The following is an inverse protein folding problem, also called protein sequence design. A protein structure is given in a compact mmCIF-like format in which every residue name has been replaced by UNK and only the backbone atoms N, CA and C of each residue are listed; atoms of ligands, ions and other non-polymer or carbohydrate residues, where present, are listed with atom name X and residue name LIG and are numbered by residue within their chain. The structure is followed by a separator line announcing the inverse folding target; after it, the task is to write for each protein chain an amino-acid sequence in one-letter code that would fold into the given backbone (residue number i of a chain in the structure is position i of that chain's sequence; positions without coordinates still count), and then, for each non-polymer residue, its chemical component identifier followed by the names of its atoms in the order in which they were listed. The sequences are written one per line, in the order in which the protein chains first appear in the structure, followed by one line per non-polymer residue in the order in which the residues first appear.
data_IF_725338442929
#
_entry.id   IF_725338442929
#
_cell.length_a   1.000
_cell.length_b   1.000
_cell.length_c   1.000
_cell.angle_alpha   90.00
_cell.angle_beta   90.00
_cell.angle_gamma   90.00
#
_symmetry.space_group_name_H-M   'P 1'
#
loop_
_entity.id
_entity.type
_entity.pdbx_description
1 polymer ?
#
# COMPACT_ATOMS: atom_id res chain seq x y z
N UNK A 1 -5.47 4.07 -48.04
CA UNK A 1 -4.53 3.62 -47.61
C UNK A 1 -3.17 4.34 -46.95
N UNK A 2 -2.24 4.38 -45.64
CA UNK A 2 -2.47 3.32 -44.76
C UNK A 2 -1.97 3.70 -43.35
N UNK A 3 -2.35 3.58 -42.60
CA UNK A 3 -1.55 3.44 -41.19
C UNK A 3 -0.77 2.30 -41.02
N UNK A 4 0.49 2.57 -40.31
CA UNK A 4 0.49 2.44 -38.98
C UNK A 4 1.67 3.31 -38.41
N UNK A 5 1.99 3.63 -37.21
CA UNK A 5 1.96 2.62 -36.03
C UNK A 5 2.66 3.97 -34.81
N UNK A 6 1.80 3.85 -33.73
CA UNK A 6 2.41 4.59 -32.44
C UNK A 6 3.93 4.02 -31.39
N UNK A 7 4.58 4.65 -32.07
CA UNK A 7 5.82 4.26 -31.14
C UNK A 7 5.48 4.98 -29.66
N UNK A 8 5.23 4.03 -28.33
CA UNK A 8 4.91 4.62 -27.51
C UNK A 8 6.96 4.54 -26.82
N UNK A 9 7.31 5.64 -26.74
CA UNK A 9 8.27 5.54 -26.26
C UNK A 9 8.78 5.20 -24.59
N UNK A 10 9.57 3.99 -24.17
CA UNK A 10 9.56 3.56 -22.93
C UNK A 10 10.83 4.59 -22.72
N UNK A 11 10.89 5.73 -22.36
CA UNK A 11 11.99 6.28 -21.04
C UNK A 11 12.45 5.73 -20.42
N UNK A 12 13.45 4.57 -20.51
CA UNK A 12 14.81 4.16 -19.71
C UNK A 12 15.74 5.29 -19.49
N UNK A 13 15.54 5.68 -18.10
CA UNK A 13 15.96 7.13 -17.34
C UNK A 13 17.29 6.27 -16.81
N UNK A 14 18.77 6.61 -17.66
CA UNK A 14 20.28 5.84 -17.06
C UNK A 14 20.83 6.29 -15.55
N UNK A 15 21.40 5.68 -15.17
CA UNK A 15 22.79 5.87 -14.35
C UNK A 15 23.59 7.14 -14.08
N UNK A 16 22.77 7.63 -12.17
CA UNK A 16 23.73 8.33 -12.03
C UNK A 16 23.70 8.41 -10.33
N UNK A 17 24.48 7.61 -9.69
CA UNK A 17 24.41 7.51 -8.21
C UNK A 17 23.43 6.24 -7.97
N UNK A 18 24.39 5.20 -7.73
CA UNK A 18 23.56 3.75 -7.66
C UNK A 18 23.46 3.74 -5.71
N UNK A 19 21.85 4.81 -5.55
CA UNK A 19 21.24 4.29 -4.30
C UNK A 19 20.09 3.09 -4.87
N UNK A 20 20.13 2.34 -4.59
CA UNK A 20 19.63 0.81 -5.26
C UNK A 20 18.42 1.40 -4.89
N UNK A 21 17.62 1.89 -6.03
CA UNK A 21 16.19 1.99 -6.29
C UNK A 21 15.28 0.49 -5.37
N UNK A 22 14.93 0.58 -3.80
CA UNK A 22 14.63 -0.39 -3.56
C UNK A 22 12.87 -0.74 -4.12
N UNK A 23 12.80 -1.46 -4.86
CA UNK A 23 11.63 -2.26 -5.75
C UNK A 23 10.77 -1.35 -4.58
N UNK A 24 9.26 -0.97 -4.96
CA UNK A 24 8.39 -0.61 -3.96
C UNK A 24 7.84 -2.18 -2.81
N UNK A 25 7.78 -3.10 -3.56
CA UNK A 25 7.30 -4.39 -2.75
C UNK A 25 8.83 -4.63 -1.78
N UNK A 26 9.76 -4.03 -2.01
CA UNK A 26 11.32 -4.12 -1.16
C UNK A 26 10.38 -3.61 0.48
N UNK A 27 10.20 -1.87 -0.12
CA UNK A 27 10.03 -0.80 0.67
C UNK A 27 8.97 -1.04 1.12
N UNK A 28 7.62 -1.38 1.15
CA UNK A 28 6.55 -2.12 1.53
C UNK A 28 6.85 -3.25 2.57
N UNK A 29 7.76 -4.11 2.21
CA UNK A 29 8.25 -5.25 3.36
C UNK A 29 8.64 -4.66 4.59
N UNK A 30 9.84 -3.73 4.01
CA UNK A 30 10.99 -3.07 5.16
C UNK A 30 9.85 -2.25 6.07
N UNK A 31 9.09 -1.72 5.40
CA UNK A 31 7.67 -0.46 5.87
C UNK A 31 6.60 -1.17 6.87
N UNK A 32 6.73 -2.65 6.75
CA UNK A 32 5.59 -3.16 7.35
C UNK A 32 6.47 -4.35 8.44
N UNK A 33 7.79 -4.67 8.21
CA UNK A 33 8.73 -4.98 9.72
C UNK A 33 8.64 -4.21 10.49
N UNK A 34 9.08 -3.26 10.29
CA UNK A 34 9.44 -1.63 10.90
C UNK A 34 8.23 -1.30 11.86
N UNK A 35 7.22 -0.98 11.42
CA UNK A 35 5.73 -0.40 11.67
C UNK A 35 5.55 -2.09 12.57
N UNK A 36 5.17 -3.03 12.72
CA UNK A 36 5.29 -4.18 13.55
C UNK A 36 6.19 -4.09 14.50
N UNK A 37 7.13 -4.07 14.57
CA UNK A 37 8.25 -3.96 15.52
C UNK A 37 8.09 -2.76 16.42
N UNK A 38 7.51 -1.60 16.16
CA UNK A 38 7.12 -0.56 16.76
C UNK A 38 5.48 -0.16 17.69
N UNK A 39 4.41 -1.76 16.77
CA UNK A 39 3.02 -2.24 17.30
C UNK A 39 2.49 -0.48 16.49
N UNK A 40 2.49 -0.67 15.83
CA UNK A 40 2.34 0.98 14.84
C UNK A 40 1.11 0.22 13.92
N UNK A 41 0.91 -1.01 13.23
CA UNK A 41 0.10 -1.69 12.75
C UNK A 41 -0.89 -1.93 13.46
N UNK A 42 -2.09 -1.67 12.06
CA UNK A 42 -3.68 -2.19 12.67
C UNK A 42 -3.70 -3.01 11.17
N UNK A 43 -4.27 -4.32 11.62
CA UNK A 43 -4.23 -5.55 10.82
C UNK A 43 -5.82 -5.71 10.77
N UNK A 44 -6.46 -6.07 9.40
CA UNK A 44 -7.89 -5.97 9.46
C UNK A 44 -8.84 -4.85 8.94
N UNK A 45 -10.23 -5.48 8.29
CA UNK A 45 -11.16 -4.64 7.53
C UNK A 45 -11.40 -3.34 8.47
N UNK A 46 -12.38 -4.05 9.57
CA UNK A 46 -12.85 -3.41 10.80
C UNK A 46 -12.03 -2.60 11.69
N UNK A 47 -10.82 -3.76 11.93
CA UNK A 47 -9.69 -2.65 12.63
C UNK A 47 -9.70 -1.13 12.07
N UNK A 48 -9.17 -1.25 10.90
CA UNK A 48 -8.81 -0.34 9.66
C UNK A 48 -9.80 0.63 9.99
N UNK A 49 -11.18 0.62 9.77
CA UNK A 49 -12.36 1.33 9.46
C UNK A 49 -12.49 1.64 11.12
N UNK A 50 -12.18 1.37 12.38
CA UNK A 50 -12.29 2.05 13.47
C UNK A 50 -11.33 2.92 13.66
N UNK A 51 -9.88 2.91 13.22
CA UNK A 51 -8.93 3.79 13.46
C UNK A 51 -9.53 5.03 12.53
N UNK A 52 -9.77 4.90 11.31
CA UNK A 52 -9.83 5.64 10.51
C UNK A 52 -11.52 6.59 10.74
N UNK A 53 -12.40 5.89 12.02
CA UNK A 53 -13.49 6.80 12.25
C UNK A 53 -12.65 7.54 13.65
N UNK A 54 -11.58 6.99 14.37
CA UNK A 54 -11.84 7.72 15.67
C UNK A 54 -10.59 8.30 15.52
N UNK A 55 -9.65 8.23 14.92
CA UNK A 55 -8.40 9.18 14.52
C UNK A 55 -7.99 8.85 13.30
N UNK A 56 -8.27 9.74 12.66
CA UNK A 56 -7.98 9.78 10.50
C UNK A 56 -6.59 10.31 10.75
N UNK A 57 -6.27 11.28 11.47
CA UNK A 57 -5.28 11.70 11.18
C UNK A 57 -3.84 10.94 11.70
N UNK A 58 -4.08 10.14 12.24
CA UNK A 58 -2.90 9.25 12.86
C UNK A 58 -3.10 8.54 11.22
N UNK A 59 -3.40 7.85 10.32
CA UNK A 59 -3.09 7.09 9.60
C UNK A 59 -2.25 7.67 8.34
N UNK A 60 -1.00 7.14 8.67
CA UNK A 60 -0.12 7.63 7.48
C UNK A 60 -0.14 6.73 6.39
N UNK A 61 -0.23 5.45 6.18
CA UNK A 61 -0.39 4.17 5.21
C UNK A 61 -1.78 3.16 5.21
N UNK A 62 -1.88 3.03 4.12
CA UNK A 62 -3.21 1.74 3.93
C UNK A 62 -2.68 0.54 3.18
N UNK A 63 -3.06 -0.41 3.05
CA UNK A 63 -2.33 -1.20 2.42
C UNK A 63 -3.66 -2.49 2.40
N UNK A 64 -4.19 -2.80 0.87
CA UNK A 64 -5.23 -3.90 0.89
C UNK A 64 -4.60 -4.75 0.25
N UNK A 65 -5.11 -5.79 0.81
CA UNK A 65 -5.14 -7.22 0.10
C UNK A 65 -6.11 -7.86 -0.70
N UNK A 66 -5.93 -8.83 -1.69
CA UNK A 66 -7.47 -8.86 -2.55
C UNK A 66 -6.59 -10.47 -3.30
N UNK A 67 -6.95 -11.50 -2.84
CA UNK A 67 -6.97 -13.03 -3.95
C UNK A 67 -7.90 -12.76 -4.71
N UNK A 68 -7.86 -13.85 -5.12
CA UNK A 68 -8.74 -13.94 -6.52
C UNK A 68 -9.91 -14.63 -5.93
N UNK A 69 -9.92 -15.54 -4.55
CA UNK A 69 -10.70 -16.06 -3.73
C UNK A 69 -11.81 -15.26 -3.07
N UNK A 70 -11.29 -13.80 -2.76
CA UNK A 70 -12.53 -13.20 -2.50
C UNK A 70 -12.76 -12.24 -3.36
N UNK A 71 -12.80 -12.21 -4.28
CA UNK A 71 -13.50 -11.56 -5.87
C UNK A 71 -14.99 -11.67 -5.39
N UNK A 72 -15.35 -12.58 -4.83
CA UNK A 72 -17.02 -12.91 -5.21
C UNK A 72 -17.44 -12.52 -3.85
N UNK A 73 -17.16 -12.22 -2.74
CA UNK A 73 -17.03 -11.66 -1.36
C UNK A 73 -17.42 -9.67 -1.58
N UNK A 74 -19.18 -9.78 -1.91
CA UNK A 74 -19.76 -8.41 -1.99
C UNK A 74 -19.95 -7.45 -0.92
N UNK A 75 -19.60 -7.97 0.62
CA UNK A 75 -19.22 -7.01 1.65
C UNK A 75 -18.03 -6.91 1.93
N UNK A 76 -17.37 -7.92 1.45
CA UNK A 76 -15.93 -7.34 1.52
C UNK A 76 -15.41 -6.37 0.54
N UNK A 77 -16.02 -6.41 -0.88
CA UNK A 77 -16.31 -5.72 -1.43
C UNK A 77 -16.37 -3.83 -1.34
N UNK A 78 -17.37 -3.98 -0.85
CA UNK A 78 -17.84 -2.87 -0.18
C UNK A 78 -16.90 -2.16 0.70
N UNK A 79 -16.32 -3.14 1.90
CA UNK A 79 -15.53 -2.62 2.61
C UNK A 79 -14.00 -1.75 2.17
N UNK A 80 -14.00 -2.66 1.20
CA UNK A 80 -12.45 -2.01 0.54
C UNK A 80 -13.20 -0.54 -0.28
N UNK A 81 -14.10 -0.66 -1.12
CA UNK A 81 -14.69 0.38 -1.65
C UNK A 81 -14.57 1.72 -0.40
N UNK A 82 -15.38 1.42 0.56
CA UNK A 82 -15.70 2.85 1.61
C UNK A 82 -14.05 3.20 1.84
N UNK A 83 -13.39 1.84 2.53
CA UNK A 83 -11.49 2.44 2.84
C UNK A 83 -10.83 3.37 2.01
N UNK A 84 -10.98 2.57 0.41
CA UNK A 84 -10.28 3.43 -0.94
C UNK A 84 -11.09 4.95 -0.39
N UNK A 85 -12.43 5.25 -0.38
CA UNK A 85 -12.93 6.88 -0.99
C UNK A 85 -12.44 7.59 0.44
N UNK A 86 -12.51 6.54 1.42
CA UNK A 86 -11.44 7.48 2.48
C UNK A 86 -10.21 7.85 2.78
N UNK A 87 -9.39 7.15 2.15
CA UNK A 87 -8.24 7.06 2.24
C UNK A 87 -8.00 8.59 0.56
N UNK A 88 -8.41 8.18 -0.42
CA UNK A 88 -8.57 9.15 -0.57
C UNK A 88 -9.15 10.64 -0.66
N UNK A 89 -9.95 10.79 0.23
CA UNK A 89 -10.63 12.02 0.85
C UNK A 89 -9.77 12.69 2.05
N UNK A 90 -8.92 11.74 2.54
CA UNK A 90 -8.41 12.33 3.55
C UNK A 90 -6.48 12.59 3.29
N UNK A 91 -5.79 11.95 1.70
CA UNK A 91 -4.80 12.14 1.20
C UNK A 91 -3.92 10.95 1.63
N UNK A 92 -4.48 9.85 2.16
CA UNK A 92 -3.55 8.85 2.93
C UNK A 92 -3.40 7.57 1.47
N UNK A 93 -1.68 7.71 1.52
CA UNK A 93 -1.03 6.95 0.65
C UNK A 93 -1.89 5.42 0.82
N UNK A 94 -2.09 4.76 -0.11
CA UNK A 94 -2.51 3.44 -0.14
C UNK A 94 -2.10 2.68 -1.10
N UNK A 95 -1.89 1.45 -1.26
CA UNK A 95 -1.96 0.45 -2.21
C UNK A 95 -2.26 -0.94 -1.99
N UNK A 96 -2.50 -1.54 -3.10
CA UNK A 96 -2.97 -3.04 -3.27
C UNK A 96 -2.04 -3.95 -3.51
N UNK A 97 -2.17 -5.41 -3.00
CA UNK A 97 -1.26 -6.05 -3.13
C UNK A 97 -2.11 -7.69 -3.49
N UNK A 98 -1.24 -8.45 -4.08
CA UNK A 98 -2.57 -9.60 -4.64
C UNK A 98 -2.01 -10.81 -3.99
N UNK A 99 -1.27 -10.86 -2.81
CA UNK A 99 -0.75 -12.10 -2.29
C UNK A 99 -1.45 -11.93 -0.53
N UNK A 100 -2.59 -12.13 -0.33
CA UNK A 100 -2.78 -11.97 1.57
C UNK A 100 -2.29 -12.90 2.39
N UNK A 101 -1.93 -13.81 1.85
CA UNK A 101 -1.50 -14.75 2.87
C UNK A 101 0.26 -14.53 2.89
N UNK A 102 0.81 -13.64 1.66
CA UNK A 102 1.87 -13.35 1.99
C UNK A 102 2.08 -11.66 2.71
N UNK A 103 1.22 -11.20 2.75
CA UNK A 103 0.64 -9.83 3.74
C UNK A 103 0.82 -10.58 4.91
N UNK A 104 -0.10 -11.04 5.61
CA UNK A 104 -0.32 -11.66 6.41
C UNK A 104 0.66 -12.19 7.26
N UNK A 105 1.75 -13.46 6.56
CA UNK A 105 3.42 -13.97 7.02
C UNK A 105 3.98 -12.82 7.26
N UNK A 106 3.88 -11.25 6.53
CA UNK A 106 4.97 -10.21 7.17
C UNK A 106 4.15 -9.78 8.17
N UNK A 107 2.95 -9.48 8.31
CA UNK A 107 2.56 -8.57 9.57
C UNK A 107 2.36 -9.70 10.58
N UNK A 108 2.28 -11.16 10.70
CA UNK A 108 2.31 -12.00 11.79
C UNK A 108 0.84 -12.14 12.15
N UNK A 109 -0.12 -12.24 11.49
CA UNK A 109 -1.33 -12.31 11.66
C UNK A 109 -1.43 -13.85 11.61
N UNK A 110 -2.27 -14.41 12.08
CA UNK A 110 -2.54 -16.37 11.91
C UNK A 110 -3.86 -16.32 11.74
N UNK A 111 -4.64 -15.41 11.33
CA UNK A 111 -6.23 -15.47 11.08
C UNK A 111 -6.20 -15.30 9.84
N UNK A 112 -5.78 -14.92 9.16
CA UNK A 112 -5.39 -14.86 7.45
C UNK A 112 -6.44 -13.83 7.07
N UNK A 113 -7.03 -12.64 8.00
CA UNK A 113 -7.81 -11.50 7.73
C UNK A 113 -7.22 -10.27 7.35
N UNK A 114 -5.85 -10.14 6.93
CA UNK A 114 -5.11 -8.99 6.73
C UNK A 114 -5.80 -8.41 5.15
N UNK A 115 -6.73 -8.72 5.16
CA UNK A 115 -7.06 -8.16 4.01
C UNK A 115 -7.35 -6.19 4.01
N UNK A 116 -7.05 -5.94 4.93
CA UNK A 116 -6.56 -4.45 5.12
C UNK A 116 -5.43 -4.12 6.41
N UNK A 117 -4.31 -3.35 6.26
CA UNK A 117 -3.31 -2.85 7.29
C UNK A 117 -3.23 -1.63 6.87
N UNK A 118 -3.02 -0.85 8.26
CA UNK A 118 -2.69 0.28 8.38
C UNK A 118 -1.38 0.47 8.72
N UNK A 119 -0.77 1.66 8.37
CA UNK A 119 0.39 2.06 9.36
C UNK A 119 -0.15 3.43 10.19
N UNK A 120 0.37 3.52 11.35
CA UNK A 120 -0.70 4.42 12.17
C UNK A 120 1.00 5.54 12.05
N UNK A 121 0.91 6.40 12.40
CA UNK A 121 2.33 7.53 12.87
C UNK A 121 1.94 7.61 14.50
N UNK A 122 2.89 7.37 15.20
CA UNK A 122 3.10 8.31 16.58
C UNK A 122 2.66 9.17 16.93
N UNK A 123 1.79 9.42 18.03
CA UNK A 123 1.41 10.85 18.63
C UNK A 123 2.19 11.99 18.65
N UNK A 124 3.48 11.93 18.43
CA UNK A 124 4.60 12.93 19.09
C UNK A 124 4.91 13.17 17.04
N UNK A 125 4.70 12.59 16.45
CA UNK A 125 5.06 12.80 14.62
C UNK A 125 6.86 12.54 14.42
N UNK A 126 6.91 11.62 15.41
CA UNK A 126 8.59 11.72 15.18
C UNK A 126 9.35 10.98 14.24
N UNK A 127 8.79 10.00 13.73
CA UNK A 127 9.14 8.88 12.88
C UNK A 127 9.39 9.13 11.76
N UNK A 128 10.64 9.38 10.97
CA UNK A 128 10.99 9.05 9.95
C UNK A 128 11.61 7.58 9.30
N UNK A 129 10.40 7.07 8.58
CA UNK A 129 10.17 5.74 8.06
C UNK A 129 11.19 5.86 6.56
N UNK A 130 12.34 5.47 6.52
CA UNK A 130 13.05 5.64 4.63
C UNK A 130 12.41 4.83 3.59
N UNK A 131 11.52 3.72 4.44
CA UNK A 131 10.40 2.88 3.47
C UNK A 131 9.72 3.02 3.17
N UNK A 132 8.75 4.04 4.18
CA UNK A 132 7.34 4.62 3.82
C UNK A 132 7.46 5.63 3.03
N UNK A 133 9.01 6.49 3.46
CA UNK A 133 8.86 8.16 2.44
C UNK A 133 9.15 7.57 1.04
N UNK A 134 9.19 6.08 0.97
CA UNK A 134 9.70 5.84 -0.68
C UNK A 134 8.24 4.99 -1.08
N UNK A 135 7.35 4.54 0.12
CA UNK A 135 6.17 4.50 -0.62
C UNK A 135 5.12 5.52 -1.13
N UNK A 136 5.26 6.65 -0.04
CA UNK A 136 4.32 7.64 -0.22
C UNK A 136 4.96 8.33 -1.70
N UNK A 137 6.03 8.45 -2.25
CA UNK A 137 6.67 9.06 -3.24
C UNK A 137 6.45 8.28 -4.17
N UNK A 138 6.58 6.73 -4.29
CA UNK A 138 5.83 6.11 -5.49
C UNK A 138 4.09 5.87 -5.41
N UNK A 139 3.09 6.63 -4.55
CA UNK A 139 2.09 6.79 -4.66
C UNK A 139 1.77 7.77 -5.19
N UNK A 140 2.32 9.20 -4.98
CA UNK A 140 2.44 10.28 -5.41
C UNK A 140 2.80 10.35 -6.83
N UNK A 141 4.04 9.37 -7.56
CA UNK A 141 3.88 9.41 -8.71
C UNK A 141 3.23 8.41 -10.22
N UNK A 142 2.66 7.78 -9.24
CA UNK A 142 1.31 6.81 -9.70
C UNK A 142 0.04 7.83 -9.65
N UNK A 143 -0.41 8.62 -8.78
CA UNK A 143 -1.46 9.27 -8.67
C UNK A 143 -1.33 10.68 -10.53
N UNK A 144 0.12 10.59 -10.56
CA UNK A 144 -0.01 11.18 -11.55
C UNK A 144 0.07 11.04 -12.95
N UNK A 145 -0.32 9.40 -13.15
CA UNK A 145 -0.76 8.45 -13.74
C UNK A 145 -2.23 8.61 -14.15
N UNK A 146 -2.68 9.17 -12.66
CA UNK A 146 -4.51 8.26 -12.78
C UNK A 146 -4.30 6.98 -12.28
N UNK A 147 -3.12 6.73 -11.81
CA UNK A 147 -3.31 5.51 -10.73
C UNK A 147 -3.30 5.47 -9.48
N UNK A 148 -4.89 5.39 -8.99
CA UNK A 148 -4.98 6.32 -7.61
C UNK A 148 -4.75 5.07 -6.39
N UNK A 149 -4.65 3.55 -7.11
CA UNK A 149 -4.92 2.92 -5.95
C UNK A 149 -3.76 1.48 -6.90
N UNK A 150 -1.76 1.84 -6.68
CA UNK A 150 -1.46 1.47 -7.12
C UNK A 150 -1.02 -0.01 -7.01
N UNK A 151 -0.88 -1.05 -7.60
CA UNK A 151 -0.82 -2.11 -6.97
C UNK A 151 1.13 -2.74 -6.88
N UNK A 152 1.15 -3.50 -5.86
CA UNK A 152 3.12 -3.61 -5.45
C UNK A 152 2.64 -5.41 -5.16
N UNK A 153 3.91 -5.98 -6.21
CA UNK A 153 4.08 -7.29 -6.06
C UNK A 153 5.19 -7.25 -4.71
N UNK A 154 4.61 -8.19 -3.71
CA UNK A 154 5.79 -8.50 -2.47
C UNK A 154 6.65 -9.24 -3.06
N UNK A 155 8.11 -9.16 -2.21
CA UNK A 155 9.03 -10.26 -2.96
C UNK A 155 9.43 -11.24 -2.06
N UNK A 156 9.69 -12.13 -3.38
CA UNK A 156 9.92 -13.67 -2.54
C UNK A 156 10.73 -14.02 -1.77
N UNK A 157 10.79 -14.89 -1.15
CA UNK A 157 11.30 -15.19 0.27
C UNK A 157 12.69 -15.24 0.33
#
# INVERSE_FOLDING_TARGET
CGFPHLEVQTLTLSTGRMEKTSSPGKSLKEALVCAQSEHRLTVGVYESAKIMTEDPDSVSFCVLATDEQFEWDVALQIHFTLIQSFCFDNDISIVRVSDTQRLAAIVGDEQEDAHCVLITNPADGSWEDPALEKLHLFCEESRRLNDWVPEISLPER
#
